data_IF_525765115714
#
_entry.id   IF_525765115714
#
_cell.length_a   1.000
_cell.length_b   1.000
_cell.length_c   1.000
_cell.angle_alpha   90.00
_cell.angle_beta   90.00
_cell.angle_gamma   90.00
#
_symmetry.space_group_name_H-M   'P 1'
#
loop_
_entity.id
_entity.type
_entity.pdbx_description
1 polymer ?
#
# COMPACT_ATOMS: atom_id res chain seq x y z
N UNK A 1 -28.06 -50.92 6.18
CA UNK A 1 -28.58 -50.04 5.10
C UNK A 1 -28.06 -48.97 5.13
N UNK A 2 -27.74 -48.40 3.76
CA UNK A 2 -26.42 -47.49 4.01
C UNK A 2 -26.70 -45.63 4.33
N UNK A 3 -25.55 -45.68 4.75
CA UNK A 3 -25.04 -44.10 5.32
C UNK A 3 -25.79 -42.88 4.75
N UNK A 4 -26.73 -41.98 5.34
CA UNK A 4 -26.92 -40.45 4.31
C UNK A 4 -25.86 -39.73 5.43
N UNK A 5 -24.72 -39.02 4.59
CA UNK A 5 -24.15 -38.07 5.43
C UNK A 5 -24.30 -36.90 4.15
N UNK A 6 -25.38 -36.38 4.49
CA UNK A 6 -25.71 -35.03 3.36
C UNK A 6 -24.95 -34.07 4.20
N UNK A 7 -23.59 -33.36 3.44
CA UNK A 7 -23.37 -32.36 3.26
C UNK A 7 -24.19 -30.83 3.53
N UNK A 8 -23.68 -30.27 5.04
CA UNK A 8 -24.23 -29.10 5.51
C UNK A 8 -23.38 -28.07 6.11
N UNK A 9 -21.99 -28.52 6.17
CA UNK A 9 -20.81 -27.60 6.72
C UNK A 9 -20.20 -27.04 5.54
N UNK A 10 -20.26 -26.10 4.68
CA UNK A 10 -18.95 -25.68 3.78
C UNK A 10 -19.69 -24.60 3.53
N UNK A 11 -19.99 -23.66 3.99
CA UNK A 11 -20.86 -22.03 4.17
C UNK A 11 -19.88 -21.19 4.31
N UNK A 12 -19.26 -21.13 5.49
CA UNK A 12 -18.58 -20.43 6.25
C UNK A 12 -16.89 -20.01 6.25
N UNK A 13 -16.36 -20.21 6.27
CA UNK A 13 -14.72 -20.62 5.94
C UNK A 13 -13.91 -20.51 5.11
N UNK A 14 -13.53 -19.68 4.20
CA UNK A 14 -12.27 -20.11 3.09
C UNK A 14 -11.56 -19.18 3.04
N UNK A 15 -10.40 -18.95 4.11
CA UNK A 15 -9.45 -18.70 4.53
C UNK A 15 -8.36 -20.01 4.65
N UNK A 16 -7.72 -20.70 3.61
CA UNK A 16 -7.32 -21.97 3.19
C UNK A 16 -5.62 -21.65 3.77
N UNK A 17 -5.11 -22.21 4.43
CA UNK A 17 -3.76 -22.33 5.05
C UNK A 17 -2.85 -23.32 4.06
N UNK A 18 -2.22 -23.22 2.94
CA UNK A 18 -1.42 -24.17 2.35
C UNK A 18 0.08 -23.93 2.59
N UNK A 19 0.86 -24.98 3.20
CA UNK A 19 2.12 -25.16 3.99
C UNK A 19 2.79 -23.44 4.01
N UNK A 20 3.45 -22.78 3.66
CA UNK A 20 3.67 -21.28 3.98
C UNK A 20 3.14 -20.34 3.54
N UNK A 21 1.88 -20.38 3.12
CA UNK A 21 1.08 -19.64 2.22
C UNK A 21 -0.60 -19.62 3.06
N UNK A 22 -1.23 -18.53 2.95
CA UNK A 22 -2.62 -18.31 3.69
C UNK A 22 -3.04 -17.64 2.70
N UNK A 23 -4.57 -18.48 1.76
CA UNK A 23 -5.40 -17.51 0.96
C UNK A 23 -6.40 -17.07 1.08
N UNK A 24 -7.11 -16.50 0.97
CA UNK A 24 -8.25 -15.38 1.33
C UNK A 24 -8.92 -14.83 -0.15
N UNK A 25 -10.43 -15.98 -0.28
CA UNK A 25 -10.94 -15.70 -1.39
C UNK A 25 -11.23 -14.13 -1.70
N UNK A 26 -11.80 -13.55 -2.94
CA UNK A 26 -11.61 -11.88 -3.50
C UNK A 26 -13.39 -11.63 -2.41
N UNK A 27 -14.40 -12.51 -2.41
CA UNK A 27 -15.67 -12.61 -1.62
C UNK A 27 -15.33 -11.86 -0.38
N UNK A 28 -14.58 -12.99 0.33
CA UNK A 28 -14.22 -12.73 1.65
C UNK A 28 -13.30 -11.92 2.48
N UNK A 29 -12.45 -11.54 0.89
CA UNK A 29 -11.54 -10.01 1.66
C UNK A 29 -12.59 -8.41 1.27
N UNK A 30 -13.46 -8.62 0.60
CA UNK A 30 -14.66 -7.92 0.24
C UNK A 30 -15.09 -7.80 1.62
N UNK A 31 -15.62 -8.31 2.14
CA UNK A 31 -16.50 -8.69 3.74
C UNK A 31 -15.39 -7.84 4.67
N UNK A 32 -14.21 -8.67 4.96
CA UNK A 32 -13.46 -8.18 6.12
C UNK A 32 -13.08 -6.95 5.70
N UNK A 33 -13.10 -6.17 4.16
CA UNK A 33 -12.40 -4.83 4.22
C UNK A 33 -13.21 -3.85 4.83
N UNK A 34 -14.86 -4.05 4.19
CA UNK A 34 -15.77 -3.13 4.49
C UNK A 34 -15.76 -2.80 5.87
N UNK A 35 -16.02 -4.49 6.74
CA UNK A 35 -16.27 -4.58 7.65
C UNK A 35 -15.11 -3.77 8.73
N UNK A 36 -13.86 -3.86 8.11
CA UNK A 36 -12.95 -2.58 8.67
C UNK A 36 -12.65 -0.70 8.18
N UNK A 37 -13.41 -0.81 7.26
CA UNK A 37 -13.65 0.40 6.74
C UNK A 37 -14.57 1.19 7.28
N UNK A 38 -14.69 2.18 8.59
CA UNK A 38 -15.98 2.89 8.57
C UNK A 38 -16.36 3.90 7.78
N UNK A 39 -14.91 4.90 6.86
CA UNK A 39 -15.80 5.53 5.54
C UNK A 39 -14.68 4.93 4.67
N UNK A 40 -14.69 4.46 3.29
CA UNK A 40 -13.58 4.25 2.63
C UNK A 40 -13.20 5.26 2.09
N UNK A 41 -12.05 5.29 1.94
CA UNK A 41 -11.37 6.57 1.10
C UNK A 41 -11.76 6.39 -0.44
N UNK A 42 -11.45 7.41 -0.92
CA UNK A 42 -11.63 7.58 -2.95
C UNK A 42 -10.87 6.40 -3.61
N UNK A 43 -9.55 6.24 -2.77
CA UNK A 43 -8.91 4.80 -3.52
C UNK A 43 -9.15 3.69 -3.28
N UNK A 44 -10.29 3.72 -1.86
CA UNK A 44 -10.84 1.56 -1.37
C UNK A 44 -12.04 2.09 -2.71
N UNK A 45 -13.01 2.85 -2.48
CA UNK A 45 -13.84 2.89 -3.66
C UNK A 45 -13.63 2.76 -4.82
N UNK A 46 -12.43 3.25 -5.01
CA UNK A 46 -12.32 2.72 -6.88
C UNK A 46 -12.04 1.79 -6.83
N UNK A 47 -11.01 0.83 -5.60
CA UNK A 47 -10.79 -0.45 -5.58
C UNK A 47 -11.83 -1.56 -5.96
N UNK A 48 -12.52 -0.98 -4.96
CA UNK A 48 -14.07 -1.66 -4.21
C UNK A 48 -14.84 -1.49 -5.89
N UNK A 49 -14.91 -0.88 -6.72
CA UNK A 49 -15.25 -1.34 -7.96
C UNK A 49 -14.47 -1.93 -9.18
N UNK A 50 -13.89 -1.93 -9.13
CA UNK A 50 -12.63 -3.08 -9.99
C UNK A 50 -12.97 -4.37 -9.54
N UNK A 51 -13.52 -5.31 -10.78
CA UNK A 51 -13.13 -6.93 -10.43
C UNK A 51 -12.11 -7.08 -9.85
N UNK A 52 -12.58 -8.43 -9.00
CA UNK A 52 -11.45 -8.93 -8.20
C UNK A 52 -10.81 -10.32 -9.35
N UNK A 53 -9.44 -9.95 -9.94
CA UNK A 53 -8.76 -11.11 -10.56
C UNK A 53 -8.00 -12.48 -10.37
N UNK A 54 -8.19 -12.59 -8.90
CA UNK A 54 -7.73 -13.58 -8.12
C UNK A 54 -8.26 -13.37 -6.92
N UNK A 55 -7.42 -14.71 -5.94
CA UNK A 55 -7.73 -14.36 -4.33
C UNK A 55 -6.13 -13.65 -3.59
N UNK A 56 -6.54 -13.59 -2.36
CA UNK A 56 -5.49 -12.99 -2.12
C UNK A 56 -4.60 -13.94 -1.47
N UNK A 57 -3.11 -14.09 -1.32
CA UNK A 57 -2.16 -14.93 -1.54
C UNK A 57 -0.96 -14.05 -0.21
N UNK A 58 -0.95 -14.23 0.92
CA UNK A 58 0.05 -13.83 2.13
C UNK A 58 0.95 -14.96 2.56
N UNK A 59 2.25 -14.75 2.44
CA UNK A 59 3.04 -15.30 2.65
C UNK A 59 3.01 -15.74 4.70
N UNK A 60 3.08 -16.78 4.79
CA UNK A 60 2.93 -17.31 6.12
C UNK A 60 4.12 -17.13 7.43
N UNK A 61 5.41 -16.81 6.88
CA UNK A 61 6.82 -16.76 6.95
C UNK A 61 6.98 -15.17 7.40
N UNK A 62 6.09 -14.28 6.61
CA UNK A 62 6.29 -12.96 6.76
C UNK A 62 6.38 -12.05 8.08
N UNK A 63 7.35 -11.47 8.72
CA UNK A 63 7.41 -10.51 9.47
C UNK A 63 8.26 -11.69 10.66
N UNK A 64 8.41 -13.06 10.78
CA UNK A 64 8.85 -14.17 11.57
C UNK A 64 10.06 -13.84 11.86
N UNK A 65 10.75 -13.28 13.07
CA UNK A 65 12.22 -12.87 14.05
C UNK A 65 11.76 -14.41 14.36
N UNK A 66 13.49 -14.92 14.39
CA UNK A 66 13.52 -16.34 14.44
C UNK A 66 13.35 -16.93 16.22
N UNK A 67 12.92 -16.03 16.99
CA UNK A 67 12.35 -16.64 18.47
C UNK A 67 11.31 -17.08 18.06
N UNK A 68 11.19 -18.30 18.74
CA UNK A 68 10.11 -19.19 18.55
C UNK A 68 9.08 -18.98 19.19
N UNK A 69 8.34 -18.12 19.30
CA UNK A 69 7.09 -18.27 19.26
C UNK A 69 5.79 -18.49 18.08
N UNK A 70 4.88 -19.75 18.84
CA UNK A 70 3.83 -20.71 17.55
C UNK A 70 2.63 -19.41 17.90
N UNK A 71 3.15 -18.02 17.43
CA UNK A 71 2.10 -16.91 17.01
C UNK A 71 1.49 -17.49 15.82
N UNK A 72 0.50 -17.57 15.46
CA UNK A 72 -0.46 -17.67 14.38
C UNK A 72 0.09 -16.81 13.40
N UNK A 73 0.70 -17.19 12.47
CA UNK A 73 1.23 -16.49 11.05
C UNK A 73 0.85 -14.78 11.22
N UNK A 74 1.67 -14.29 10.43
CA UNK A 74 1.60 -12.43 10.29
C UNK A 74 0.52 -11.97 9.72
N UNK A 75 -0.73 -11.93 10.28
CA UNK A 75 -1.89 -11.35 10.14
C UNK A 75 -2.28 -10.27 10.05
N UNK A 76 -2.89 -9.78 8.13
CA UNK A 76 -2.90 -8.46 7.91
C UNK A 76 -3.82 -7.56 9.18
N UNK A 77 -2.91 -6.55 9.56
CA UNK A 77 -3.72 -5.81 10.11
C UNK A 77 -4.87 -4.62 9.53
N UNK A 78 -6.42 -5.84 9.26
CA UNK A 78 -7.32 -4.77 8.24
C UNK A 78 -7.65 -3.52 9.05
N UNK A 79 -7.22 -3.25 10.28
CA UNK A 79 -7.65 -2.09 10.78
C UNK A 79 -7.13 -0.31 10.11
N UNK A 80 -6.12 -0.95 9.30
CA UNK A 80 -5.33 0.02 8.83
C UNK A 80 -5.62 0.21 7.36
N UNK A 81 -6.29 1.34 6.95
CA UNK A 81 -6.53 1.65 5.83
C UNK A 81 -5.31 1.43 4.46
N UNK A 82 -4.15 1.49 4.73
CA UNK A 82 -3.02 1.85 3.61
C UNK A 82 -2.93 -0.12 3.88
N UNK A 83 -3.09 -0.93 4.69
CA UNK A 83 -3.08 -2.57 4.20
C UNK A 83 -4.43 -2.60 3.61
N UNK A 84 -5.63 -2.36 3.68
CA UNK A 84 -6.90 -2.70 3.01
C UNK A 84 -6.73 -2.41 1.40
N UNK A 85 -6.34 -1.13 1.27
CA UNK A 85 -5.93 -0.53 0.30
C UNK A 85 -5.00 -1.81 -0.99
N UNK A 86 -3.82 -1.91 0.11
CA UNK A 86 -2.66 -2.88 -0.86
C UNK A 86 -3.34 -4.35 -0.75
N UNK A 87 -4.07 -4.81 0.00
CA UNK A 87 -4.98 -6.44 -0.19
C UNK A 87 -5.77 -5.78 -1.25
N UNK A 88 -6.33 -4.96 -1.20
CA UNK A 88 -7.83 -4.60 -2.59
C UNK A 88 -6.55 -4.60 -4.24
N UNK A 89 -5.14 -4.14 -4.01
CA UNK A 89 -4.52 -3.94 -4.80
C UNK A 89 -3.80 -5.08 -5.78
N UNK A 90 -3.83 -5.99 -4.63
CA UNK A 90 -3.12 -7.46 -4.95
C UNK A 90 -4.22 -8.44 -5.69
N UNK A 91 -5.58 -7.75 -5.32
CA UNK A 91 -6.79 -8.96 -5.96
C UNK A 91 -7.25 -8.25 -7.25
N UNK A 92 -7.06 -7.10 -7.49
CA UNK A 92 -7.44 -6.54 -8.73
C UNK A 92 -6.42 -6.13 -9.55
N UNK A 93 -5.55 -5.91 -9.37
CA UNK A 93 -4.24 -5.34 -9.60
C UNK A 93 -3.33 -6.57 -11.18
N UNK A 94 -2.82 -5.83 -11.49
CA UNK A 94 -1.69 -6.87 -12.83
C UNK A 94 -0.35 -7.45 -12.06
N UNK A 95 0.20 -8.71 -12.37
CA UNK A 95 1.09 -8.99 -11.91
C UNK A 95 2.31 -7.91 -12.62
N UNK A 96 3.42 -7.47 -12.01
CA UNK A 96 4.46 -7.27 -12.79
C UNK A 96 5.29 -8.25 -13.36
N UNK A 97 5.94 -7.95 -14.77
CA UNK A 97 6.23 -8.98 -15.10
C UNK A 97 7.87 -9.01 -14.38
N UNK A 98 8.27 -7.75 -13.73
CA UNK A 98 9.46 -8.44 -13.12
C UNK A 98 9.12 -7.62 -11.91
N UNK A 99 9.65 -8.49 -10.81
CA UNK A 99 8.92 -7.54 -8.98
C UNK A 99 10.02 -6.39 -9.26
N UNK A 100 9.76 -5.56 -8.18
CA UNK A 100 10.45 -4.63 -7.92
C UNK A 100 11.41 -5.25 -7.08
N UNK A 101 12.91 -4.39 -7.08
CA UNK A 101 13.53 -4.54 -6.07
C UNK A 101 13.54 -4.98 -4.75
N UNK A 102 11.90 -4.42 -3.40
CA UNK A 102 11.33 -4.91 -2.12
C UNK A 102 10.56 -5.97 -2.53
N UNK A 103 10.13 -6.35 -3.58
CA UNK A 103 9.45 -8.05 -3.52
C UNK A 103 10.14 -8.80 -3.59
N UNK A 104 11.05 -8.94 -4.75
CA UNK A 104 12.58 -9.58 -5.21
C UNK A 104 13.09 -10.19 -3.93
N UNK A 105 13.17 -8.78 -2.50
CA UNK A 105 13.81 -9.25 -1.83
C UNK A 105 12.53 -10.43 -0.45
N UNK A 106 11.54 -10.18 -0.63
CA UNK A 106 10.63 -10.71 -0.05
C UNK A 106 9.97 -10.12 0.85
N UNK A 107 9.97 -8.80 0.88
CA UNK A 107 10.13 -7.87 2.05
C UNK A 107 8.74 -7.17 1.70
N UNK A 108 7.19 -7.87 1.30
CA UNK A 108 6.06 -7.61 1.29
C UNK A 108 5.51 -9.08 1.62
N UNK A 109 4.71 -8.96 2.59
CA UNK A 109 3.77 -10.01 3.24
C UNK A 109 2.83 -10.85 2.14
N UNK A 110 2.83 -10.11 0.71
CA UNK A 110 2.44 -11.00 -0.78
C UNK A 110 3.03 -11.96 -1.39
N UNK A 111 2.55 -12.98 -2.39
CA UNK A 111 3.30 -13.62 -3.05
C UNK A 111 3.93 -13.34 -4.15
N UNK A 112 3.08 -12.62 -5.03
CA UNK A 112 3.26 -11.73 -5.86
C UNK A 112 3.42 -10.00 -5.99
N UNK A 113 4.46 -9.37 -6.93
CA UNK A 113 4.78 -7.92 -6.90
C UNK A 113 3.24 -7.57 -8.39
N UNK A 114 2.56 -6.38 -7.12
CA UNK A 114 0.86 -6.56 -7.99
C UNK A 114 1.01 -4.92 -8.33
N UNK A 115 0.35 -4.44 -9.50
CA UNK A 115 -0.20 -3.07 -8.86
C UNK A 115 -1.12 -2.79 -9.97
N UNK A 116 -1.72 -1.12 -9.59
CA UNK A 116 -2.61 -1.00 -10.59
C UNK A 116 -2.25 0.51 -10.91
N UNK A 117 -2.56 0.54 -12.13
CA UNK A 117 -2.05 1.99 -12.87
C UNK A 117 -2.97 3.16 -12.65
N UNK A 118 -2.35 4.34 -12.00
CA UNK A 118 -3.01 5.29 -11.67
C UNK A 118 -3.34 4.99 -9.90
N UNK A 119 -3.20 4.02 -9.24
CA UNK A 119 -3.25 4.00 -7.69
C UNK A 119 -1.81 3.64 -7.21
N UNK A 120 -2.62 4.22 -5.92
CA UNK A 120 -1.16 4.25 -5.17
C UNK A 120 0.23 4.94 -5.96
N UNK A 121 0.32 5.90 -6.51
CA UNK A 121 1.13 6.39 -7.47
C UNK A 121 2.09 5.44 -8.12
N UNK A 122 1.44 4.49 -8.64
CA UNK A 122 2.10 3.22 -9.82
C UNK A 122 3.13 2.56 -8.61
N UNK A 123 3.00 2.54 -6.97
CA UNK A 123 3.47 1.51 -6.27
C UNK A 123 2.59 0.31 -6.78
N UNK A 124 3.65 -0.88 -6.00
CA UNK A 124 2.99 -2.05 -5.81
C UNK A 124 2.50 -2.22 -4.45
N UNK A 125 1.79 -2.98 -4.69
CA UNK A 125 1.10 -3.47 -3.20
C UNK A 125 1.68 -3.85 -1.59
N UNK A 126 2.74 -4.42 -2.04
CA UNK A 126 3.49 -4.82 -1.05
C UNK A 126 4.57 -3.30 -0.61
N UNK A 127 4.82 -2.87 -1.71
CA UNK A 127 5.30 -0.91 -1.33
C UNK A 127 4.70 -0.80 -0.85
N UNK A 128 3.13 -0.45 -0.76
CA UNK A 128 2.07 0.50 -0.60
C UNK A 128 2.01 -0.15 1.20
N UNK A 129 1.48 -1.19 1.27
CA UNK A 129 1.32 -1.84 2.29
C UNK A 129 2.73 -1.44 3.36
N UNK A 130 3.98 -1.44 3.10
CA UNK A 130 5.31 -1.25 4.14
C UNK A 130 5.13 0.79 3.95
N UNK A 131 4.11 1.06 3.69
CA UNK A 131 4.30 2.61 3.54
C UNK A 131 5.65 3.03 2.98
N UNK A 132 6.16 2.10 2.17
CA UNK A 132 7.38 2.76 0.79
C UNK A 132 7.60 2.09 -0.18
N UNK A 133 6.50 3.01 -0.85
CA UNK A 133 5.72 3.05 -2.24
C UNK A 133 6.93 4.00 -2.72
N UNK A 134 7.26 5.16 -2.44
CA UNK A 134 8.44 6.03 -3.23
C UNK A 134 9.49 5.14 -3.29
N UNK A 135 9.86 4.36 -2.84
CA UNK A 135 10.98 3.15 -3.44
C UNK A 135 10.61 2.61 -4.09
N UNK A 136 9.18 2.17 -4.45
CA UNK A 136 9.47 1.13 -5.40
C UNK A 136 9.64 1.14 -6.54
N UNK A 137 10.41 0.37 -7.10
CA UNK A 137 10.74 0.73 -8.45
C UNK A 137 9.87 0.80 -9.46
N UNK A 138 8.80 -0.11 -9.49
CA UNK A 138 7.60 0.14 -10.36
C UNK A 138 7.55 0.77 -10.77
N UNK A 139 7.35 2.37 -9.41
CA UNK A 139 7.24 3.66 -9.33
C UNK A 139 7.45 4.16 -10.35
N UNK A 140 6.78 4.70 -11.60
CA UNK A 140 7.42 5.61 -12.55
C UNK A 140 8.03 7.19 -11.75
N UNK A 141 9.25 7.52 -12.25
CA UNK A 141 10.05 8.78 -11.86
C UNK A 141 9.42 9.36 -12.83
N UNK A 142 8.82 10.90 -12.21
CA UNK A 142 8.07 12.07 -13.05
C UNK A 142 9.75 12.38 -14.01
N UNK A 143 9.50 11.98 -14.83
CA UNK A 143 10.44 12.35 -15.83
C UNK A 143 10.51 14.45 -16.10
N UNK A 144 10.95 15.07 -15.10
CA UNK A 144 10.70 16.50 -15.16
C UNK A 144 11.62 17.17 -16.72
N UNK A 145 10.20 17.03 -17.27
CA UNK A 145 10.02 17.07 -19.00
C UNK A 145 11.00 18.34 -19.21
N UNK A 146 12.16 18.19 -20.21
CA UNK A 146 12.93 18.64 -21.24
C UNK A 146 11.78 20.31 -21.15
N UNK A 147 12.50 21.25 -20.76
CA UNK A 147 11.73 22.67 -21.50
C UNK A 147 12.84 22.56 -22.72
N UNK A 148 12.14 22.21 -23.88
CA UNK A 148 13.01 21.85 -24.99
C UNK A 148 11.87 22.95 -26.16
N UNK A 149 12.40 24.27 -26.04
CA UNK A 149 12.47 25.12 -27.03
C UNK A 149 11.16 25.74 -27.05
N UNK A 150 10.50 26.80 -25.97
CA UNK A 150 9.46 27.85 -26.74
C UNK A 150 10.03 28.96 -26.44
N UNK A 151 10.47 29.69 -27.70
CA UNK A 151 10.61 31.11 -28.43
C UNK A 151 10.85 31.45 -27.40
N UNK A 152 11.82 32.39 -27.29
CA UNK A 152 12.78 33.82 -26.72
C UNK A 152 12.01 34.98 -27.31
N UNK A 153 11.26 35.72 -26.50
CA UNK A 153 10.52 36.88 -26.75
C UNK A 153 11.22 37.65 -24.96
N UNK A 154 11.68 38.57 -25.35
CA UNK A 154 12.47 38.90 -23.61
C UNK A 154 10.96 39.63 -22.99
N UNK A 155 11.21 39.24 -22.19
CA UNK A 155 10.20 40.21 -20.56
C UNK A 155 11.26 40.66 -19.85
N UNK A 156 11.12 42.33 -19.63
CA UNK A 156 11.98 43.38 -19.06
C UNK A 156 12.34 42.66 -17.66
N UNK A 157 13.69 43.28 -17.77
CA UNK A 157 14.86 42.92 -16.85
C UNK A 157 14.15 44.41 -15.56
N UNK A 158 13.81 43.69 -14.41
CA UNK A 158 13.55 44.26 -13.11
C UNK A 158 14.86 44.21 -12.92
N UNK A 159 15.66 45.46 -12.58
CA UNK A 159 17.11 45.31 -11.81
C UNK A 159 16.59 44.98 -10.33
N UNK A 160 17.59 44.56 -9.62
CA UNK A 160 17.81 44.18 -8.10
C UNK A 160 17.77 45.37 -7.81
N UNK A 161 17.02 45.67 -7.33
CA UNK A 161 17.16 46.86 -6.08
C UNK A 161 17.93 46.21 -4.63
N UNK A 162 19.07 46.98 -4.45
CA UNK A 162 19.80 47.12 -2.97
C UNK A 162 18.44 47.07 -1.91
N UNK A 163 18.89 46.02 -0.68
CA UNK A 163 18.39 46.04 0.47
C UNK A 163 19.57 46.47 1.19
N UNK A 164 19.26 47.49 2.01
CA UNK A 164 20.34 47.75 3.10
C UNK A 164 19.23 47.53 4.09
N UNK A 165 20.23 47.05 5.27
CA UNK A 165 20.13 47.11 6.51
C UNK A 165 19.23 46.87 7.60
N UNK A 166 19.79 45.73 8.82
CA UNK A 166 19.66 46.09 10.27
C UNK A 166 18.16 45.69 10.21
N UNK A 167 17.80 44.58 10.64
CA UNK A 167 16.87 44.33 12.42
C UNK A 167 17.03 43.12 13.22
N UNK A 168 17.88 43.47 14.28
CA UNK A 168 18.22 42.74 15.45
C UNK A 168 17.17 42.18 16.40
N UNK A 169 16.29 41.12 16.55
CA UNK A 169 15.49 41.16 17.74
C UNK A 169 15.85 39.92 18.13
N UNK A 170 16.68 39.55 18.97
CA UNK A 170 16.61 38.78 20.58
C UNK A 170 15.26 37.98 20.64
N UNK A 171 15.76 36.68 20.85
CA UNK A 171 14.79 35.71 21.38
C UNK A 171 14.65 35.46 22.91
N UNK A 172 13.63 35.50 23.40
CA UNK A 172 13.18 35.44 24.93
C UNK A 172 13.84 33.95 25.43
N UNK A 173 13.94 33.75 26.25
CA UNK A 173 13.80 32.23 27.05
C UNK A 173 12.98 31.91 28.09
N UNK A 174 12.63 30.26 28.23
CA UNK A 174 12.12 29.25 28.96
C UNK A 174 11.18 29.88 30.19
N UNK A 175 10.68 28.38 30.34
CA UNK A 175 9.34 28.09 31.37
C UNK A 175 8.05 29.41 31.61
N UNK A 176 7.18 28.03 31.33
CA UNK A 176 5.96 28.50 31.82
C UNK A 176 4.99 27.85 31.52
N UNK A 177 4.81 26.75 32.01
CA UNK A 177 3.99 25.14 31.95
C UNK A 177 4.03 24.66 33.48
N UNK A 178 3.72 24.93 34.73
CA UNK A 178 3.30 23.75 35.90
C UNK A 178 1.84 24.20 36.25
N UNK A 179 0.95 23.26 36.03
CA UNK A 179 -0.34 23.76 36.77
C UNK A 179 -0.56 22.41 37.34
#
# INVERSE_FOLDING_TARGET
>A
MASSSDDSDCQSSIQVRCGNETTITAERLHSIVLANLDKPSRTSTVLLSRPAKRPLTIRTNFGRSKAGHESEGPEINFRRVVNCEAALIQTRGNVAKTPCLHCSRGLSPFTDCVKIEGIARDSCAGCHFNASGTRCTLRPKVREGSRDTATRSPSPSISRGKYPGTFVQSVPPRNAYRH
#
